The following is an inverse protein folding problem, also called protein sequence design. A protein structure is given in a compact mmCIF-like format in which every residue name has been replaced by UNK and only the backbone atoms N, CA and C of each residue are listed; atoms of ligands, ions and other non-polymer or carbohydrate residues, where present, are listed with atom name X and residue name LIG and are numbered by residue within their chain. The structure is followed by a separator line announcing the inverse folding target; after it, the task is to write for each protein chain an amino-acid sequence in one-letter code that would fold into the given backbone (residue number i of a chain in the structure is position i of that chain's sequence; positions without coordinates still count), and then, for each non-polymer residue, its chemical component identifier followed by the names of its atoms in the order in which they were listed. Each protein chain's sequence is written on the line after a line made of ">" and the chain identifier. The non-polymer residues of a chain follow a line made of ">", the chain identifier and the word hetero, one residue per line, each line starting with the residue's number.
data_IF_845925233145
#
_entry.id   IF_845925233145
#
_cell.length_a   1.000
_cell.length_b   1.000
_cell.length_c   1.000
_cell.angle_alpha   90.00
_cell.angle_beta   90.00
_cell.angle_gamma   90.00
#
_symmetry.space_group_name_H-M   'P 1'
#
loop_
_entity.id
_entity.type
_entity.pdbx_description
1 polymer ?
#
# COMPACT_ATOMS: atom_id res chain seq x y z
N UNK A 1 -13.34 10.76 -2.14
CA UNK A 1 -12.46 10.05 -0.74
C UNK A 1 -12.32 8.84 -0.91
N UNK A 2 -11.09 8.40 -1.41
CA UNK A 2 -10.15 6.95 -1.65
C UNK A 2 -10.13 6.33 0.01
N UNK A 3 -11.33 5.53 -0.07
CA UNK A 3 -11.51 4.63 1.70
C UNK A 3 -10.38 3.80 1.74
N UNK A 4 -8.82 4.41 2.38
CA UNK A 4 -8.20 3.25 3.36
C UNK A 4 -8.11 1.93 3.16
N UNK A 5 -7.98 1.48 2.50
CA UNK A 5 -8.61 -0.15 2.48
C UNK A 5 -7.46 -0.96 3.62
N UNK A 6 -7.94 -1.83 4.27
CA UNK A 6 -7.29 -3.02 5.49
C UNK A 6 -6.90 -4.21 5.01
N UNK A 7 -6.06 -4.19 4.44
CA UNK A 7 -5.82 -5.68 3.97
C UNK A 7 -4.97 -6.42 4.59
N UNK A 8 -4.98 -8.09 4.77
CA UNK A 8 -4.87 -8.83 6.18
C UNK A 8 -3.53 -9.72 4.66
N UNK A 9 -2.71 -10.01 5.00
CA UNK A 9 -1.40 -11.09 4.30
C UNK A 9 -2.02 -12.41 4.95
N UNK A 10 -1.94 -12.82 6.09
CA UNK A 10 -2.45 -13.66 6.32
C UNK A 10 -3.82 -13.77 7.21
N UNK A 11 -5.17 -13.80 6.69
CA UNK A 11 -6.01 -13.48 7.43
C UNK A 11 -6.84 -14.82 8.52
N UNK A 12 -6.04 -16.36 8.16
CA UNK A 12 -6.17 -17.09 9.25
C UNK A 12 -5.69 -16.48 10.29
N UNK A 13 -4.45 -16.07 10.57
CA UNK A 13 -4.03 -15.10 11.92
C UNK A 13 -5.16 -14.73 13.12
N UNK A 14 -5.90 -13.99 12.49
CA UNK A 14 -7.29 -13.61 13.02
C UNK A 14 -7.97 -14.57 14.05
N UNK A 15 -8.15 -15.72 13.56
CA UNK A 15 -8.86 -16.52 14.13
C UNK A 15 -8.00 -16.56 15.75
N UNK A 16 -6.77 -16.38 16.03
CA UNK A 16 -6.36 -16.53 17.02
C UNK A 16 -6.40 -15.37 18.28
N UNK A 17 -7.42 -14.42 17.21
CA UNK A 17 -8.34 -13.55 18.68
C UNK A 17 -9.16 -14.06 19.26
N UNK A 18 -9.27 -15.16 18.84
CA UNK A 18 -10.18 -16.03 20.16
C UNK A 18 -10.28 -16.58 20.95
N UNK A 19 -8.68 -16.51 21.57
CA UNK A 19 -7.66 -16.78 22.03
C UNK A 19 -8.38 -15.66 23.70
N UNK A 20 -8.54 -14.62 23.21
CA UNK A 20 -8.82 -13.69 24.34
C UNK A 20 -10.34 -14.29 24.79
N UNK A 21 -11.42 -15.12 24.10
CA UNK A 21 -12.11 -15.43 24.95
C UNK A 21 -12.22 -16.17 26.33
N UNK A 22 -11.11 -17.37 26.24
CA UNK A 22 -10.95 -18.08 27.52
C UNK A 22 -10.20 -17.63 28.48
N UNK A 23 -9.16 -16.12 27.88
CA UNK A 23 -8.53 -15.17 28.81
C UNK A 23 -9.44 -14.38 29.55
N UNK A 24 -10.37 -14.07 28.94
CA UNK A 24 -11.45 -13.53 29.78
C UNK A 24 -12.32 -13.93 30.87
N UNK A 25 -12.34 -15.17 30.12
CA UNK A 25 -13.64 -16.00 31.07
C UNK A 25 -12.84 -16.38 32.26
N UNK A 26 -11.55 -16.56 32.06
CA UNK A 26 -10.52 -17.00 33.34
C UNK A 26 -10.58 -16.05 34.26
N UNK A 27 -10.01 -15.15 33.34
CA UNK A 27 -10.00 -13.64 34.59
C UNK A 27 -11.14 -13.63 34.92
N UNK A 28 -12.26 -13.10 34.72
CA UNK A 28 -13.40 -13.41 35.26
C UNK A 28 -14.11 -14.14 36.29
N UNK A 29 -13.44 -15.42 35.84
CA UNK A 29 -13.90 -16.85 36.41
C UNK A 29 -12.95 -17.13 37.90
N UNK A 30 -12.19 -16.35 37.71
CA UNK A 30 -10.82 -16.65 39.23
C UNK A 30 -10.96 -15.56 39.82
N UNK A 31 -10.73 -15.47 41.12
CA UNK A 31 -11.28 -14.93 42.54
C UNK A 31 -10.00 -13.82 42.88
N UNK A 32 -9.90 -12.73 42.44
CA UNK A 32 -9.20 -11.62 42.20
C UNK A 32 -8.81 -11.49 43.31
N UNK A 33 -7.74 -11.20 43.88
CA UNK A 33 -7.26 -10.23 45.25
C UNK A 33 -6.74 -9.05 45.18
N UNK A 34 -6.62 -8.62 43.78
CA UNK A 34 -6.21 -7.85 43.43
C UNK A 34 -7.51 -6.21 43.65
N UNK A 35 -6.93 -4.98 43.45
CA UNK A 35 -8.47 -4.27 43.90
C UNK A 35 -8.33 -3.92 42.08
N UNK A 36 -10.12 -3.53 42.04
CA UNK A 36 -11.22 -3.74 40.48
C UNK A 36 -9.78 -2.81 39.57
N UNK A 37 -9.30 -1.80 39.64
CA UNK A 37 -9.22 -0.51 39.02
C UNK A 37 -7.30 -1.33 38.13
N UNK A 38 -6.43 -2.57 39.13
CA UNK A 38 -5.18 -3.25 38.37
C UNK A 38 -5.59 -4.62 38.13
N UNK A 39 -6.82 -5.20 38.44
CA UNK A 39 -7.61 -6.19 37.52
C UNK A 39 -7.67 -5.64 36.35
N UNK A 40 -8.39 -4.32 36.04
CA UNK A 40 -9.10 -4.08 34.55
C UNK A 40 -7.99 -3.66 34.22
N UNK A 41 -6.32 -2.36 34.54
CA UNK A 41 -5.71 -2.47 33.63
C UNK A 41 -4.79 -3.75 33.22
N UNK A 42 -4.88 -4.82 33.85
CA UNK A 42 -3.61 -5.54 33.80
C UNK A 42 -4.57 -6.09 32.51
N UNK A 43 -5.96 -6.77 32.61
CA UNK A 43 -6.66 -7.30 31.62
C UNK A 43 -6.63 -6.75 30.33
N UNK A 44 -6.64 -5.24 30.23
CA UNK A 44 -6.90 -4.30 29.25
C UNK A 44 -5.08 -4.78 28.62
N UNK A 45 -4.42 -4.45 29.49
CA UNK A 45 -3.12 -4.17 28.51
C UNK A 45 -2.59 -6.01 28.23
N UNK A 46 -2.84 -7.14 28.68
CA UNK A 46 -2.68 -8.16 28.24
C UNK A 46 -3.52 -8.27 26.66
N UNK A 47 -5.04 -7.56 26.85
CA UNK A 47 -5.88 -8.06 25.60
C UNK A 47 -4.80 -7.17 24.84
N UNK A 48 -4.55 -6.12 24.44
CA UNK A 48 -4.14 -4.98 23.82
C UNK A 48 -2.52 -6.18 23.07
N UNK A 49 -2.04 -6.14 24.22
CA UNK A 49 -0.67 -7.68 23.40
C UNK A 49 -1.20 -8.60 22.50
N UNK A 50 -2.13 -9.30 22.98
CA UNK A 50 -2.56 -10.25 22.21
C UNK A 50 -3.24 -9.40 20.84
N UNK A 51 -3.66 -8.65 20.87
CA UNK A 51 -4.16 -8.35 19.39
C UNK A 51 -3.03 -7.42 18.77
N UNK A 52 -2.08 -6.57 19.54
CA UNK A 52 -0.76 -6.26 19.08
C UNK A 52 -0.03 -7.50 17.89
N UNK A 53 0.09 -8.50 18.70
CA UNK A 53 0.89 -9.38 17.96
C UNK A 53 -0.03 -10.22 17.32
N UNK A 54 -1.50 -10.15 17.17
CA UNK A 54 -2.17 -10.52 15.62
C UNK A 54 -2.02 -9.70 14.87
N UNK A 55 -2.18 -8.76 14.97
CA UNK A 55 -2.24 -8.03 14.17
C UNK A 55 -1.18 -8.07 13.03
N UNK A 56 0.15 -8.50 14.04
CA UNK A 56 1.31 -8.10 13.42
C UNK A 56 2.14 -9.46 12.52
N UNK A 57 1.20 -10.88 13.19
CA UNK A 57 0.82 -12.21 12.39
C UNK A 57 0.22 -12.17 11.53
N UNK A 58 -0.86 -11.67 11.19
CA UNK A 58 -2.16 -11.50 9.92
C UNK A 58 -1.27 -10.22 9.16
N UNK A 59 -0.63 -9.51 9.50
CA UNK A 59 0.54 -8.58 8.37
C UNK A 59 -0.86 -7.41 7.88
N UNK A 60 -1.24 -7.16 9.06
CA UNK A 60 -2.32 -5.89 8.66
C UNK A 60 -1.26 -5.05 8.08
N UNK A 61 -2.05 -4.32 6.90
CA UNK A 61 -1.52 -3.54 6.03
C UNK A 61 -2.99 -2.37 5.72
N UNK A 62 -2.34 -0.95 6.40
CA UNK A 62 -3.24 -0.40 5.65
C UNK A 62 -2.13 0.65 4.37
N UNK A 63 -3.07 -0.13 3.64
CA UNK A 63 -3.12 0.04 1.88
C UNK A 63 -3.69 1.53 1.86
N UNK A 64 -3.00 2.68 1.93
CA UNK A 64 -3.06 3.65 0.53
C UNK A 64 -3.75 3.43 -0.63
N UNK A 65 -4.28 3.60 -1.34
CA UNK A 65 -4.55 3.67 -2.68
C UNK A 65 -3.16 4.73 -3.40
N UNK A 66 -2.69 4.26 -4.27
CA UNK A 66 -1.85 5.22 -4.73
C UNK A 66 -2.05 5.42 -6.05
N UNK A 67 -2.81 6.40 -6.15
CA UNK A 67 -3.77 6.80 -7.38
C UNK A 67 -3.00 7.74 -8.38
N UNK A 68 -1.53 7.56 -7.96
CA UNK A 68 -0.24 8.54 -8.64
C UNK A 68 0.52 7.25 -9.30
N UNK A 69 0.15 6.78 -10.69
CA UNK A 69 1.31 6.21 -11.07
C UNK A 69 2.45 7.27 -12.52
N UNK A 70 3.54 7.36 -11.73
CA UNK A 70 4.59 8.14 -12.81
C UNK A 70 5.32 7.09 -14.40
N UNK A 71 4.64 7.25 -15.03
CA UNK A 71 4.99 5.91 -16.34
C UNK A 71 6.07 7.25 -17.21
N UNK A 72 7.12 6.59 -17.43
CA UNK A 72 8.73 7.55 -18.05
C UNK A 72 8.79 6.53 -19.34
N UNK A 73 8.18 7.33 -20.33
CA UNK A 73 8.51 6.96 -22.15
C UNK A 73 9.66 6.90 -22.18
N UNK A 74 10.57 5.87 -22.80
CA UNK A 74 11.69 5.89 -23.48
C UNK A 74 11.59 6.05 -25.63
N UNK A 75 12.13 6.62 -25.73
CA UNK A 75 11.81 6.92 -27.27
C UNK A 75 13.42 6.90 -27.97
N UNK A 76 13.98 5.84 -28.38
CA UNK A 76 15.16 5.61 -29.37
C UNK A 76 14.88 6.68 -30.71
N UNK A 77 15.85 7.65 -31.20
CA UNK A 77 15.87 8.39 -32.15
C UNK A 77 17.94 8.23 -32.34
N UNK A 78 18.12 6.80 -32.64
CA UNK A 78 19.31 6.71 -33.55
C UNK A 78 18.97 7.22 -35.05
N UNK A 79 20.31 7.15 -35.22
CA UNK A 79 20.31 7.65 -37.06
C UNK A 79 19.91 6.51 -37.56
N UNK A 80 19.68 5.11 -37.00
CA UNK A 80 19.35 4.12 -37.83
C UNK A 80 17.66 4.20 -38.11
N UNK A 81 16.89 5.26 -37.59
CA UNK A 81 15.05 4.92 -37.53
C UNK A 81 14.80 5.99 -38.63
N UNK A 82 13.86 4.87 -39.24
CA UNK A 82 13.51 5.83 -40.42
C UNK A 82 12.27 6.83 -39.49
N UNK A 83 12.09 8.05 -40.69
CA UNK A 83 11.14 9.15 -40.12
C UNK A 83 10.24 8.62 -39.67
N UNK A 84 9.36 7.97 -40.68
CA UNK A 84 8.12 7.38 -40.49
C UNK A 84 7.82 6.57 -38.95
N UNK A 85 9.04 5.64 -38.08
CA UNK A 85 8.63 5.06 -37.43
C UNK A 85 8.76 6.21 -35.94
N UNK A 86 9.85 7.05 -35.92
CA UNK A 86 9.94 8.21 -35.06
C UNK A 86 8.61 8.89 -34.95
N UNK A 87 8.09 9.40 -35.94
CA UNK A 87 6.87 10.18 -36.16
C UNK A 87 5.63 9.23 -35.40
N UNK A 88 5.94 7.83 -35.75
CA UNK A 88 4.62 7.14 -35.30
C UNK A 88 4.71 6.50 -33.35
N UNK A 89 6.14 6.71 -32.70
CA UNK A 89 6.24 7.26 -31.63
C UNK A 89 5.96 8.04 -30.98
N UNK A 90 6.20 9.40 -31.37
CA UNK A 90 5.85 10.58 -30.82
C UNK A 90 4.22 10.59 -30.86
N UNK A 91 3.51 10.13 -31.83
CA UNK A 91 2.08 10.18 -31.81
C UNK A 91 1.36 9.14 -30.39
N UNK A 92 1.94 8.21 -30.48
CA UNK A 92 1.82 7.25 -29.60
C UNK A 92 2.09 7.82 -28.02
N UNK A 93 3.06 8.50 -28.06
CA UNK A 93 3.11 8.98 -26.56
C UNK A 93 1.91 10.41 -26.07
N UNK A 94 2.10 11.41 -27.36
CA UNK A 94 0.99 12.03 -27.62
C UNK A 94 -0.61 11.56 -26.86
N UNK A 95 -1.01 10.32 -27.78
CA UNK A 95 -1.94 10.06 -27.62
C UNK A 95 -1.91 9.23 -26.05
N UNK A 96 -1.05 8.54 -25.80
CA UNK A 96 -0.50 8.20 -23.76
C UNK A 96 -0.78 9.19 -22.97
N UNK A 97 -0.69 10.00 -23.03
CA UNK A 97 -0.33 11.27 -22.16
C UNK A 97 -1.84 12.34 -22.10
N UNK A 98 -2.11 11.95 -23.56
CA UNK A 98 -4.05 12.75 -23.51
C UNK A 98 -5.23 11.87 -22.58
N UNK A 99 -4.64 10.70 -22.41
CA UNK A 99 -5.49 9.41 -22.02
C UNK A 99 -5.29 9.70 -20.66
N UNK A 100 -4.44 10.29 -20.19
CA UNK A 100 -3.87 10.16 -18.76
C UNK A 100 -4.53 10.63 -17.43
N UNK A 101 -4.81 10.57 -17.08
CA UNK A 101 -5.81 10.73 -15.55
C UNK A 101 -4.79 12.21 -14.64
N UNK A 102 -5.71 13.37 -14.66
CA UNK A 102 -5.06 14.36 -14.15
C UNK A 102 -4.09 14.43 -12.52
N UNK A 103 -4.01 13.07 -11.96
CA UNK A 103 -3.36 13.14 -11.06
C UNK A 103 -1.96 12.14 -10.77
N UNK A 104 -1.99 12.02 -12.35
CA UNK A 104 -0.67 11.18 -12.73
C UNK A 104 0.10 11.77 -13.29
N UNK A 105 1.75 11.22 -12.98
CA UNK A 105 2.50 11.88 -13.83
C UNK A 105 3.27 10.97 -14.79
N UNK A 106 3.81 11.58 -15.73
CA UNK A 106 4.19 11.22 -16.81
C UNK A 106 5.75 11.80 -17.47
N UNK A 107 6.87 11.33 -17.57
CA UNK A 107 7.89 11.70 -17.96
C UNK A 107 8.59 11.06 -18.93
N UNK A 108 8.45 11.77 -20.45
CA UNK A 108 9.08 11.44 -22.05
C UNK A 108 10.83 11.77 -21.66
N UNK A 109 11.26 10.74 -22.02
CA UNK A 109 12.95 10.87 -22.57
C UNK A 109 13.24 9.66 -23.85
N UNK A 110 13.55 11.30 -24.83
CA UNK A 110 14.48 11.14 -25.94
C UNK A 110 15.48 10.62 -25.92
N UNK A 111 15.95 9.18 -26.12
CA UNK A 111 17.52 9.06 -26.54
C UNK A 111 17.81 9.41 -27.74
N UNK A 112 18.87 10.30 -28.01
CA UNK A 112 19.68 10.11 -28.98
C UNK A 112 20.97 10.45 -28.36
N UNK A 113 22.05 11.82 -29.44
CA UNK A 113 23.17 11.90 -29.36
C UNK A 113 23.28 13.22 -28.36
N UNK A 114 21.97 13.76 -27.88
CA UNK A 114 21.79 14.63 -26.95
C UNK A 114 20.54 14.61 -25.86
N UNK A 115 20.55 13.69 -24.98
CA UNK A 115 18.93 13.46 -24.17
C UNK A 115 19.09 14.81 -23.76
N UNK A 116 17.69 15.62 -23.90
CA UNK A 116 16.35 16.55 -23.66
C UNK A 116 15.68 15.77 -22.50
N UNK A 117 15.30 16.19 -21.41
CA UNK A 117 14.10 15.83 -20.36
C UNK A 117 13.07 16.97 -20.46
N UNK A 118 12.03 16.71 -20.96
CA UNK A 118 10.86 17.73 -20.94
C UNK A 118 9.87 17.37 -19.42
N UNK A 119 9.28 18.05 -19.00
CA UNK A 119 8.71 17.99 -17.78
C UNK A 119 7.30 18.58 -18.10
N UNK A 120 6.64 18.18 -18.48
CA UNK A 120 4.91 18.65 -18.69
C UNK A 120 4.06 17.92 -17.58
#
# INVERSE_FOLDING_TARGET
>A
MQLTAITFINPAALWLLLLLLPLWLLALAAPSRVGPLRFWASLAVRSLLIVALVGGLAGTQLRQPVDRLATVFLLDWSESIAPTDAARGETFVRDALAAMPADDRAGVVLFGQQPFVERA
#
